data_IF_295097542976
#
_entry.id   IF_295097542976
#
_cell.length_a   1.000
_cell.length_b   1.000
_cell.length_c   1.000
_cell.angle_alpha   90.00
_cell.angle_beta   90.00
_cell.angle_gamma   90.00
#
_symmetry.space_group_name_H-M   'P 1'
#
loop_
_entity.id
_entity.type
_entity.pdbx_description
1 polymer ?
#
# COMPACT_ATOMS: atom_id res chain seq x y z
N UNK A 1 -61.51 40.87 10.26
CA UNK A 1 -60.40 40.11 11.11
C UNK A 1 -60.17 39.06 10.17
N UNK A 2 -59.11 38.71 9.45
CA UNK A 2 -58.80 37.43 8.74
C UNK A 2 -58.33 36.28 9.08
N UNK A 3 -59.02 35.58 9.51
CA UNK A 3 -58.79 34.08 10.05
C UNK A 3 -57.40 33.05 9.06
N UNK A 4 -56.51 33.48 9.47
CA UNK A 4 -55.30 32.71 8.96
C UNK A 4 -55.30 31.25 8.87
N UNK A 5 -55.50 30.58 7.36
CA UNK A 5 -55.92 29.61 7.10
C UNK A 5 -54.90 28.67 7.01
N UNK A 6 -53.60 28.89 7.44
CA UNK A 6 -52.56 27.96 6.98
C UNK A 6 -51.87 27.36 8.07
N UNK A 7 -52.62 27.39 8.75
CA UNK A 7 -51.93 25.94 10.04
C UNK A 7 -52.28 24.88 9.66
N UNK A 8 -51.40 23.99 8.88
CA UNK A 8 -51.04 22.61 8.71
C UNK A 8 -50.71 21.63 9.66
N UNK A 9 -50.97 20.94 10.62
CA UNK A 9 -50.44 20.01 11.77
C UNK A 9 -49.46 19.47 10.96
N UNK A 10 -49.70 18.79 9.42
CA UNK A 10 -48.61 17.88 9.06
C UNK A 10 -47.35 18.18 8.75
N UNK A 11 -47.18 19.62 8.77
CA UNK A 11 -46.37 20.22 8.23
C UNK A 11 -45.13 20.60 9.87
N UNK A 12 -46.40 20.62 10.56
CA UNK A 12 -45.64 20.66 11.97
C UNK A 12 -45.09 19.29 12.82
N UNK A 13 -45.67 18.48 12.64
CA UNK A 13 -45.78 17.19 12.68
C UNK A 13 -44.47 16.77 12.06
N UNK A 14 -43.90 16.80 10.86
CA UNK A 14 -42.99 16.59 9.94
C UNK A 14 -41.62 17.41 10.47
N UNK A 15 -42.03 18.60 10.84
CA UNK A 15 -40.44 19.15 10.85
C UNK A 15 -40.36 18.77 12.83
N UNK A 16 -40.97 18.58 13.31
CA UNK A 16 -40.74 18.01 14.88
C UNK A 16 -40.13 16.34 14.85
N UNK A 17 -40.80 15.69 13.91
CA UNK A 17 -39.66 14.40 13.47
C UNK A 17 -38.31 14.61 12.91
N UNK A 18 -38.39 15.28 11.88
CA UNK A 18 -36.79 15.74 11.71
C UNK A 18 -35.87 16.58 12.62
N UNK A 19 -36.69 17.10 13.40
CA UNK A 19 -35.60 17.95 14.67
C UNK A 19 -35.17 16.84 15.86
N UNK A 20 -36.35 15.05 15.73
CA UNK A 20 -35.85 14.26 17.34
C UNK A 20 -34.70 13.40 16.62
N UNK A 21 -34.41 13.27 14.89
CA UNK A 21 -33.59 12.56 14.34
C UNK A 21 -32.42 13.50 14.13
N UNK A 22 -31.82 14.15 14.04
CA UNK A 22 -30.88 15.11 13.78
C UNK A 22 -29.61 15.26 14.92
N UNK A 23 -30.01 14.40 16.37
CA UNK A 23 -29.17 14.24 17.25
C UNK A 23 -28.37 12.87 17.59
N UNK A 24 -28.67 12.04 16.25
CA UNK A 24 -28.25 10.56 16.48
C UNK A 24 -26.32 10.45 16.26
N UNK A 25 -26.43 12.01 15.74
CA UNK A 25 -23.95 11.88 15.56
C UNK A 25 -23.75 11.62 16.74
N UNK A 26 -24.07 11.26 18.33
CA UNK A 26 -23.39 11.02 19.16
C UNK A 26 -22.51 9.82 19.13
N UNK A 27 -22.57 9.07 18.36
CA UNK A 27 -22.13 7.31 18.41
C UNK A 27 -20.83 8.01 17.29
N UNK A 28 -20.95 8.46 16.38
CA UNK A 28 -20.15 8.87 15.58
C UNK A 28 -18.78 9.74 16.23
N UNK A 29 -19.08 10.38 17.43
CA UNK A 29 -18.31 11.54 18.23
C UNK A 29 -18.06 11.00 19.37
N UNK A 30 -18.27 9.76 19.80
CA UNK A 30 -17.72 9.01 21.47
C UNK A 30 -16.15 8.84 20.97
N UNK A 31 -15.65 8.77 22.43
CA UNK A 31 -14.69 9.03 22.46
C UNK A 31 -14.02 7.64 22.28
N UNK A 32 -13.45 7.53 20.14
CA UNK A 32 -12.23 6.09 19.99
C UNK A 32 -11.54 6.13 21.50
N UNK A 33 -11.28 4.52 21.36
CA UNK A 33 -10.06 4.32 22.29
C UNK A 33 -9.02 3.81 20.86
N UNK A 34 -8.59 4.30 20.10
CA UNK A 34 -7.56 3.60 19.22
C UNK A 34 -6.71 3.23 20.02
N UNK A 35 -6.21 1.90 19.75
CA UNK A 35 -4.55 1.36 20.25
C UNK A 35 -3.66 1.79 19.02
N UNK A 36 -3.14 2.92 19.90
CA UNK A 36 -1.52 3.52 19.61
C UNK A 36 -0.46 2.29 19.93
N UNK A 37 -0.45 1.00 20.52
CA UNK A 37 0.48 0.60 20.26
C UNK A 37 0.36 0.47 18.80
N UNK A 38 1.56 1.00 18.21
CA UNK A 38 2.13 0.96 16.82
C UNK A 38 2.46 -0.86 16.80
N UNK A 39 1.63 -1.75 15.82
CA UNK A 39 2.11 -3.05 15.55
C UNK A 39 3.06 -3.14 14.98
N UNK A 40 4.08 -3.17 15.64
CA UNK A 40 6.06 -2.89 14.80
C UNK A 40 5.99 -4.19 13.68
N UNK A 41 4.98 -4.35 12.95
CA UNK A 41 5.38 -4.30 11.75
C UNK A 41 6.18 -3.95 11.15
N UNK A 42 7.70 -3.87 12.00
CA UNK A 42 8.99 -3.55 11.14
C UNK A 42 9.40 -4.87 11.13
N UNK A 43 8.65 -5.29 9.39
CA UNK A 43 9.18 -6.37 8.34
C UNK A 43 10.99 -6.44 8.65
N UNK A 44 11.69 -7.35 9.56
CA UNK A 44 12.74 -7.65 9.82
C UNK A 44 12.94 -7.85 7.74
N UNK A 45 13.38 -6.71 7.42
CA UNK A 45 13.87 -6.79 6.02
C UNK A 45 15.49 -7.61 6.32
N UNK A 46 15.29 -8.83 5.85
CA UNK A 46 16.21 -9.81 5.83
C UNK A 46 17.28 -9.90 4.07
N UNK A 47 18.41 -8.57 4.43
CA UNK A 47 19.22 -8.26 3.34
C UNK A 47 20.35 -9.20 3.28
N UNK A 48 20.29 -10.26 3.69
CA UNK A 48 21.80 -11.30 3.99
C UNK A 48 21.77 -12.08 2.22
N UNK A 49 23.07 -11.37 1.74
CA UNK A 49 23.25 -11.92 1.01
C UNK A 49 24.61 -12.63 0.52
N UNK A 50 24.22 -13.55 -0.44
CA UNK A 50 25.91 -14.33 -0.55
C UNK A 50 26.16 -14.03 -1.79
N UNK A 51 27.38 -12.91 -2.30
CA UNK A 51 28.06 -12.54 -3.34
C UNK A 51 29.70 -12.78 -2.59
N UNK A 52 30.52 -11.91 -3.95
CA UNK A 52 31.66 -11.39 -3.68
C UNK A 52 31.61 -10.12 -2.86
N UNK A 53 32.76 -9.85 -1.90
CA UNK A 53 32.79 -9.08 -0.82
C UNK A 53 32.44 -7.94 -1.38
N UNK A 54 33.09 -6.95 -2.99
CA UNK A 54 32.78 -5.71 -3.08
C UNK A 54 31.55 -5.65 -3.80
N UNK A 55 31.07 -6.54 -4.05
CA UNK A 55 29.45 -6.13 -4.62
C UNK A 55 28.67 -6.42 -3.66
N UNK A 56 28.84 -7.15 -2.45
CA UNK A 56 27.90 -7.26 -1.47
C UNK A 56 28.34 -5.66 -0.66
N UNK A 57 29.15 -5.07 -0.62
CA UNK A 57 29.43 -3.57 0.00
C UNK A 57 28.87 -2.77 -0.41
N UNK A 58 28.80 -2.71 -2.09
CA UNK A 58 28.23 -1.57 -3.05
C UNK A 58 26.80 -1.80 -2.57
N UNK A 59 26.64 -3.05 -3.12
CA UNK A 59 24.72 -3.40 -2.77
C UNK A 59 24.19 -2.60 -1.57
N UNK A 60 25.10 -3.46 -0.54
CA UNK A 60 24.26 -3.34 0.84
C UNK A 60 24.68 -1.58 1.33
N UNK A 61 25.86 -0.92 0.71
CA UNK A 61 25.57 0.91 0.67
C UNK A 61 24.32 1.58 0.30
N UNK A 62 24.20 1.02 -0.86
CA UNK A 62 23.00 1.53 -1.91
C UNK A 62 21.99 0.92 -1.39
N UNK A 63 21.35 -0.01 -0.76
CA UNK A 63 20.60 -0.68 0.47
C UNK A 63 20.11 0.45 1.41
N UNK A 64 20.92 0.48 2.04
CA UNK A 64 21.09 1.38 3.66
C UNK A 64 21.02 2.79 3.15
N UNK A 65 21.72 3.40 2.17
CA UNK A 65 21.47 4.72 1.28
C UNK A 65 19.61 5.11 0.88
N UNK A 66 18.96 4.74 0.59
CA UNK A 66 17.77 3.98 -0.16
C UNK A 66 17.08 4.61 1.10
N UNK A 67 17.29 3.28 1.94
CA UNK A 67 16.89 2.92 3.31
C UNK A 67 16.85 4.45 4.53
N UNK A 68 18.04 5.01 4.44
CA UNK A 68 17.97 5.93 5.51
C UNK A 68 17.47 7.22 4.73
N UNK A 69 17.39 7.63 3.50
CA UNK A 69 17.58 8.75 2.56
C UNK A 69 15.84 8.73 2.22
N UNK A 70 15.15 7.66 1.87
CA UNK A 70 14.07 7.18 1.26
C UNK A 70 12.92 6.49 2.07
N UNK A 71 13.58 5.63 2.19
CA UNK A 71 12.37 4.35 3.16
C UNK A 71 12.03 4.79 4.78
N UNK A 72 13.33 5.59 5.30
CA UNK A 72 12.57 5.78 6.65
C UNK A 72 11.85 6.95 6.83
N UNK A 73 11.99 7.78 5.85
CA UNK A 73 10.61 9.20 5.67
C UNK A 73 9.27 8.86 4.88
N UNK A 74 9.64 7.78 4.12
CA UNK A 74 8.75 7.38 3.54
C UNK A 74 7.92 5.96 4.51
N UNK A 75 8.30 5.70 5.41
CA UNK A 75 8.20 4.66 6.17
C UNK A 75 7.26 3.70 5.00
N UNK A 76 6.01 3.07 6.05
CA UNK A 76 5.51 1.90 5.29
C UNK A 76 4.48 2.59 4.57
N UNK A 77 4.65 3.30 3.70
CA UNK A 77 3.76 3.96 2.09
C UNK A 77 3.82 3.32 1.25
N UNK A 78 4.68 2.43 1.03
CA UNK A 78 4.87 2.27 -0.16
C UNK A 78 3.87 1.40 -0.60
N UNK A 79 3.36 1.75 -2.09
CA UNK A 79 1.65 1.16 -2.30
C UNK A 79 2.28 -0.18 -3.01
N UNK A 80 3.38 -0.42 -3.36
CA UNK A 80 3.57 -1.66 -3.87
C UNK A 80 4.76 -3.03 -2.97
N UNK A 81 3.95 -4.36 -3.13
CA UNK A 81 4.54 -5.56 -2.41
C UNK A 81 5.61 -6.53 -3.64
N UNK A 82 6.74 -6.98 -3.26
CA UNK A 82 7.65 -6.39 -2.19
C UNK A 82 8.03 -5.24 -2.12
N UNK A 83 8.68 -4.23 -0.84
CA UNK A 83 9.17 -2.71 -1.11
C UNK A 83 10.27 -2.94 -2.15
N UNK A 84 10.24 -1.14 -2.73
CA UNK A 84 11.02 -0.77 -3.90
C UNK A 84 12.49 -1.57 -3.46
N UNK A 85 13.07 -1.57 -2.12
CA UNK A 85 13.95 -1.93 -1.69
C UNK A 85 14.48 -3.63 -1.21
N UNK A 86 12.94 -3.84 -1.16
CA UNK A 86 13.43 -5.42 -0.91
C UNK A 86 13.61 -5.93 -2.54
N UNK A 87 12.57 -5.20 -3.36
CA UNK A 87 12.73 -5.57 -5.01
C UNK A 87 14.31 -5.83 -5.52
N UNK A 88 14.89 -4.40 -5.03
CA UNK A 88 16.29 -4.09 -6.02
C UNK A 88 16.80 -5.46 -5.23
N UNK A 89 17.13 -5.78 -3.55
CA UNK A 89 18.00 -7.14 -3.37
C UNK A 89 16.78 -8.37 -3.72
N UNK A 90 15.83 -8.78 -4.06
CA UNK A 90 15.56 -9.81 -4.54
C UNK A 90 15.65 -10.12 -6.45
N UNK A 91 16.02 -9.01 -6.80
CA UNK A 91 16.09 -8.21 -8.50
C UNK A 91 17.45 -8.75 -8.70
N UNK A 92 18.28 -8.69 -7.71
CA UNK A 92 20.11 -8.47 -8.16
C UNK A 92 20.62 -10.16 -7.08
N UNK A 93 19.52 -11.04 -6.21
CA UNK A 93 19.81 -12.11 -6.17
C UNK A 93 19.42 -13.12 -7.05
N UNK A 94 18.48 -13.08 -8.02
CA UNK A 94 17.77 -13.26 -8.74
C UNK A 94 18.58 -13.43 -9.86
N UNK A 95 19.46 -12.13 -10.19
CA UNK A 95 20.20 -11.82 -11.76
C UNK A 95 21.49 -11.86 -11.11
N UNK A 96 22.12 -10.44 -11.17
CA UNK A 96 23.43 -9.57 -10.72
C UNK A 96 23.20 -8.45 -10.50
N UNK A 97 24.20 -7.82 -9.89
CA UNK A 97 24.08 -6.61 -9.40
C UNK A 97 23.87 -5.33 -10.38
N UNK A 98 24.28 -5.77 -11.93
CA UNK A 98 23.83 -4.95 -12.67
C UNK A 98 22.53 -4.95 -13.48
N UNK A 99 22.13 -6.23 -13.69
CA UNK A 99 20.69 -6.24 -14.11
C UNK A 99 19.41 -5.98 -12.59
N UNK A 100 19.44 -6.34 -11.68
CA UNK A 100 18.59 -5.87 -10.97
C UNK A 100 18.63 -4.71 -10.44
N UNK A 101 19.79 -3.88 -10.27
CA UNK A 101 19.73 -2.49 -10.49
C UNK A 101 18.77 -1.76 -12.02
N UNK A 102 18.91 -2.04 -12.98
CA UNK A 102 18.19 -2.11 -14.07
C UNK A 102 16.69 -2.23 -13.79
N UNK A 103 16.28 -3.72 -13.29
CA UNK A 103 15.17 -3.69 -12.82
C UNK A 103 14.46 -2.90 -11.57
N UNK A 104 14.99 -2.92 -10.94
CA UNK A 104 15.18 -1.58 -10.08
C UNK A 104 14.41 -0.30 -10.31
N UNK A 105 15.07 0.64 -11.39
CA UNK A 105 14.77 1.63 -11.65
C UNK A 105 13.93 1.49 -12.94
N UNK A 106 13.25 0.43 -13.58
CA UNK A 106 12.54 0.57 -14.00
C UNK A 106 10.81 0.06 -13.43
N UNK A 107 11.15 -0.36 -12.26
CA UNK A 107 10.59 -0.44 -11.46
C UNK A 107 9.99 0.87 -10.48
N UNK A 108 10.77 1.28 -10.21
CA UNK A 108 10.52 2.87 -9.59
C UNK A 108 10.23 3.26 -10.30
N UNK A 109 10.52 3.84 -11.46
CA UNK A 109 9.41 4.27 -12.51
C UNK A 109 8.15 4.51 -12.47
N UNK A 110 7.91 3.09 -12.72
CA UNK A 110 6.45 2.53 -13.01
C UNK A 110 5.76 3.11 -11.46
N UNK A 111 6.08 2.57 -10.25
CA UNK A 111 6.14 3.15 -8.65
C UNK A 111 5.58 4.57 -8.55
N UNK A 112 6.37 5.42 -9.43
CA UNK A 112 6.55 6.66 -9.32
C UNK A 112 5.08 7.37 -10.26
N UNK A 113 4.35 6.69 -10.95
CA UNK A 113 3.31 7.20 -11.94
C UNK A 113 1.89 6.54 -10.73
N UNK A 114 1.24 7.42 -10.27
CA UNK A 114 0.29 6.47 -9.57
C UNK A 114 -1.33 6.12 -10.34
N UNK A 115 -1.22 6.67 -11.50
CA UNK A 115 -2.18 6.11 -12.39
C UNK A 115 -2.21 4.87 -12.88
N UNK A 116 -3.97 4.84 -12.95
CA UNK A 116 -4.05 2.92 -13.85
C UNK A 116 -3.22 1.74 -12.86
N UNK A 117 -2.97 1.88 -11.65
CA UNK A 117 -1.92 0.52 -11.13
C UNK A 117 -2.99 -0.51 -11.05
N UNK A 118 -4.25 -0.29 -10.62
CA UNK A 118 -5.46 -1.54 -10.55
C UNK A 118 -5.63 -2.22 -12.00
N UNK A 119 -5.03 -1.57 -12.77
CA UNK A 119 -5.36 -2.08 -14.46
C UNK A 119 -4.49 -2.73 -14.32
N UNK A 120 -3.30 -2.78 -13.92
CA UNK A 120 -2.13 -3.20 -14.36
C UNK A 120 -1.55 -4.55 -13.51
N UNK A 121 -2.08 -3.94 -11.71
CA UNK A 121 -1.18 -5.61 -10.82
C UNK A 121 -2.50 -5.92 -9.91
N UNK A 122 -2.39 -6.79 -9.94
CA UNK A 122 -2.99 -7.70 -8.94
C UNK A 122 -3.07 -6.95 -7.30
N UNK A 123 -3.93 -7.35 -6.41
CA UNK A 123 -4.44 -7.40 -5.11
C UNK A 123 -3.46 -8.15 -4.26
N UNK A 124 -2.50 -7.25 -3.60
CA UNK A 124 -1.60 -8.00 -2.23
C UNK A 124 -2.26 -8.11 -1.28
N UNK A 125 -2.09 -8.48 0.16
CA UNK A 125 -2.25 -7.84 1.79
C UNK A 125 -1.95 -6.79 1.73
N UNK A 126 -3.05 -6.20 2.63
CA UNK A 126 -3.08 -4.82 3.20
C UNK A 126 -3.51 -3.73 1.52
N UNK A 127 -4.09 -4.10 0.67
CA UNK A 127 -4.27 -3.29 -0.47
C UNK A 127 -2.62 -2.98 -1.09
N UNK A 128 -2.12 -3.60 -0.78
CA UNK A 128 -0.36 -3.26 -1.64
C UNK A 128 -0.66 -3.58 -3.39
N UNK A 129 -0.03 -3.29 -4.24
CA UNK A 129 -0.08 -3.98 -5.15
C UNK A 129 1.13 -5.12 -5.65
N UNK A 130 0.52 -6.27 -6.14
CA UNK A 130 1.84 -7.36 -6.17
C UNK A 130 2.77 -6.89 -7.26
N UNK A 131 4.23 -7.04 -7.35
CA UNK A 131 5.04 -7.00 -8.35
C UNK A 131 5.99 -7.69 -7.82
N UNK A 132 6.24 -8.80 -8.07
CA UNK A 132 7.45 -9.46 -7.80
C UNK A 132 8.33 -9.72 -9.26
N UNK A 133 9.89 -9.51 -8.02
CA UNK A 133 11.20 -10.13 -9.66
C UNK A 133 11.00 -10.70 -10.59
N UNK A 134 10.37 -11.90 -9.83
CA UNK A 134 10.68 -12.74 -10.98
C UNK A 134 9.86 -13.10 -12.42
N UNK A 135 8.99 -12.41 -12.04
CA UNK A 135 8.44 -12.06 -13.50
C UNK A 135 9.11 -11.36 -14.63
N UNK A 136 10.22 -10.75 -14.42
CA UNK A 136 10.89 -10.14 -14.80
C UNK A 136 12.65 -10.70 -15.04
N UNK A 137 12.81 -12.07 -14.70
CA UNK A 137 14.00 -12.73 -15.00
C UNK A 137 14.46 -13.59 -15.41
N UNK A 138 13.29 -13.40 -16.63
CA UNK A 138 13.54 -14.19 -18.05
C UNK A 138 13.36 -15.22 -18.01
N UNK A 139 13.27 -16.10 -16.74
CA UNK A 139 13.19 -17.80 -16.49
C UNK A 139 11.77 -18.28 -16.35
N UNK A 140 11.53 -18.30 -17.61
CA UNK A 140 10.10 -19.44 -18.00
C UNK A 140 9.49 -20.39 -16.91
N UNK A 141 10.14 -20.68 -16.22
CA UNK A 141 9.92 -21.82 -14.50
C UNK A 141 9.51 -21.08 -13.70
N UNK A 142 9.64 -19.58 -13.49
CA UNK A 142 9.51 -18.81 -12.13
C UNK A 142 8.67 -17.81 -12.67
N UNK A 143 8.01 -17.71 -13.85
CA UNK A 143 7.30 -16.32 -14.38
C UNK A 143 5.61 -17.12 -14.28
N UNK A 144 5.01 -16.70 -13.35
CA UNK A 144 3.77 -17.16 -12.80
C UNK A 144 3.01 -15.46 -13.23
N UNK A 145 2.22 -15.47 -14.25
CA UNK A 145 0.96 -14.45 -14.57
C UNK A 145 0.25 -14.35 -13.58
N UNK A 146 -0.15 -13.49 -13.10
CA UNK A 146 -1.53 -13.37 -11.99
C UNK A 146 -2.29 -12.18 -12.71
N UNK A 147 -4.07 -12.39 -13.07
CA UNK A 147 -4.53 -10.74 -13.58
C UNK A 147 -4.43 -10.32 -13.00
N UNK A 148 -4.70 -8.98 -13.33
CA UNK A 148 -5.16 -7.25 -12.55
C UNK A 148 -6.46 -7.66 -11.83
N UNK A 149 -6.62 -7.05 -10.87
CA UNK A 149 -7.64 -7.11 -9.82
C UNK A 149 -8.23 -8.84 -9.03
N UNK A 150 -7.11 -9.13 -9.22
CA UNK A 150 -7.02 -10.60 -8.68
C UNK A 150 -6.21 -10.60 -7.30
N UNK A 151 -6.94 -11.16 -6.19
CA UNK A 151 -6.75 -10.44 -3.96
C UNK A 151 -5.78 -12.10 -4.11
N UNK A 152 -5.06 -11.61 -3.75
CA UNK A 152 -3.25 -13.02 -3.57
C UNK A 152 -3.38 -12.71 -2.31
N UNK A 153 -4.06 -14.04 -1.43
CA UNK A 153 -4.48 -14.40 -0.01
C UNK A 153 -3.17 -14.92 0.05
N UNK A 154 -2.18 -14.87 1.17
CA UNK A 154 -0.62 -15.25 1.79
C UNK A 154 -0.86 -16.22 2.74
N UNK A 155 -2.26 -16.97 2.81
CA UNK A 155 -2.59 -18.34 3.14
C UNK A 155 -1.77 -19.58 2.78
N UNK A 156 -1.23 -19.76 1.80
CA UNK A 156 -0.14 -20.85 1.39
C UNK A 156 1.27 -20.63 1.74
#
# INVERSE_FOLDING_TARGET
>A
MTKNKYFNPIIFSFLFVVSSFAQTDWQRWEKSEPNYLKDSFHSERDYSYRFSSLSYIVLKSLVNAYWILISDVDGDNCPFHPSCSSFLVESVRETNLIQGTLMFFDRFTRDSNPVGRDEHYPIYKNYRFYDPPEIYTLKKDKISFIPPHTVINSDE
#
